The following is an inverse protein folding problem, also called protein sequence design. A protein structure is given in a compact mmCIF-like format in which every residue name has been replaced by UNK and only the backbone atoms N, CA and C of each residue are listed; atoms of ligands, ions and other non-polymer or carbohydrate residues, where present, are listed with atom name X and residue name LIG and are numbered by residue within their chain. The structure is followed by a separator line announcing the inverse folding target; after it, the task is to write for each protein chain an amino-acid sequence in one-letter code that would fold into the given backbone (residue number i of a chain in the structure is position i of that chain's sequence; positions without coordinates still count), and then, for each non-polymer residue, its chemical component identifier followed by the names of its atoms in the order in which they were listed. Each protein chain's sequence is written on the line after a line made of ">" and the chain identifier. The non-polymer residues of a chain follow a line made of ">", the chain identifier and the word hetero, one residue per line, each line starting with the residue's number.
data_IF_346256054033
#
_entry.id   IF_346256054033
#
_cell.length_a   1.000
_cell.length_b   1.000
_cell.length_c   1.000
_cell.angle_alpha   90.00
_cell.angle_beta   90.00
_cell.angle_gamma   90.00
#
_symmetry.space_group_name_H-M   'P 1'
#
loop_
_entity.id
_entity.type
_entity.pdbx_description
1 polymer ?
#
# COMPACT_ATOMS: atom_id res chain seq x y z
N UNK A 1 3.04 -14.79 -19.52
CA UNK A 1 3.69 -15.11 -17.19
C UNK A 1 5.12 -15.09 -16.77
N UNK A 2 6.14 -15.65 -18.19
CA UNK A 2 7.64 -15.44 -17.88
C UNK A 2 8.32 -14.63 -16.93
N UNK A 3 7.37 -13.20 -17.37
CA UNK A 3 8.31 -11.62 -16.84
C UNK A 3 8.17 -11.39 -15.53
N UNK A 4 7.03 -12.15 -14.69
CA UNK A 4 6.73 -12.06 -12.93
C UNK A 4 7.42 -12.58 -12.70
N UNK A 5 7.65 -14.12 -12.78
CA UNK A 5 8.64 -14.92 -11.71
C UNK A 5 10.44 -14.22 -12.06
N UNK A 6 10.49 -13.77 -13.49
CA UNK A 6 12.28 -13.16 -13.04
C UNK A 6 12.19 -12.34 -12.05
N UNK A 7 11.42 -11.41 -11.60
CA UNK A 7 11.82 -10.71 -11.24
C UNK A 7 11.72 -10.51 -9.70
N UNK A 8 11.04 -12.02 -8.95
CA UNK A 8 11.18 -12.64 -8.18
C UNK A 8 12.49 -13.13 -7.85
N UNK A 9 13.50 -13.28 -8.70
CA UNK A 9 14.81 -14.04 -8.60
C UNK A 9 15.53 -13.63 -8.23
N UNK A 10 15.53 -12.13 -8.49
CA UNK A 10 17.02 -11.09 -8.48
C UNK A 10 16.99 -9.95 -7.33
N UNK A 11 16.22 -10.38 -6.32
CA UNK A 11 16.85 -9.49 -4.99
C UNK A 11 18.02 -10.47 -4.53
N UNK A 12 18.85 -8.49 -4.76
CA UNK A 12 20.62 -9.84 -4.26
C UNK A 12 20.54 -9.38 -2.30
N UNK A 13 21.80 -9.82 -2.29
CA UNK A 13 21.23 -9.71 -0.66
C UNK A 13 21.39 -8.95 -0.05
N UNK A 14 21.80 -7.64 -0.58
CA UNK A 14 21.47 -6.15 -0.03
C UNK A 14 20.11 -5.69 -0.03
N UNK A 15 19.56 -5.98 -0.69
CA UNK A 15 18.08 -5.54 -0.91
C UNK A 15 17.40 -6.06 -0.19
N UNK A 16 17.56 -7.72 0.23
CA UNK A 16 16.70 -8.44 1.45
C UNK A 16 17.10 -7.44 2.80
N UNK A 17 18.49 -7.40 3.05
CA UNK A 17 18.92 -6.64 4.17
C UNK A 17 17.66 -5.09 4.39
N UNK A 18 17.40 -4.56 2.87
CA UNK A 18 16.41 -3.33 3.29
C UNK A 18 15.33 -3.76 3.48
N UNK A 19 14.86 -4.78 3.40
CA UNK A 19 13.27 -5.29 3.08
C UNK A 19 13.23 -5.74 4.89
N UNK A 20 13.97 -6.15 5.63
CA UNK A 20 14.51 -6.64 6.80
C UNK A 20 14.01 -5.56 7.82
N UNK A 21 15.13 -4.21 7.08
CA UNK A 21 15.61 -2.96 8.20
C UNK A 21 13.80 -2.05 7.64
N UNK A 22 13.18 -1.86 6.59
CA UNK A 22 11.68 -1.32 6.38
C UNK A 22 10.95 -1.89 7.45
N UNK A 23 10.69 -2.92 7.39
CA UNK A 23 9.47 -4.47 8.27
C UNK A 23 9.92 -3.57 9.01
N UNK A 24 11.34 -3.46 10.26
CA UNK A 24 11.63 -3.68 11.62
C UNK A 24 11.23 -2.23 11.83
N UNK A 25 11.42 -1.28 11.32
CA UNK A 25 11.38 0.44 11.69
C UNK A 25 9.94 0.78 11.58
N UNK A 26 9.17 0.20 10.67
CA UNK A 26 7.59 0.36 10.83
C UNK A 26 7.02 -0.30 11.19
N UNK A 27 7.59 -1.42 12.49
CA UNK A 27 6.73 -2.27 13.30
C UNK A 27 6.11 -2.91 12.56
N UNK A 28 6.41 -3.38 11.12
CA UNK A 28 5.41 -4.40 10.79
C UNK A 28 5.30 -5.72 11.66
N UNK A 29 4.26 -6.52 11.91
CA UNK A 29 3.74 -7.72 12.79
C UNK A 29 4.66 -8.75 11.47
N UNK A 30 4.90 -9.74 12.13
CA UNK A 30 5.40 -11.35 11.44
C UNK A 30 5.10 -11.62 10.39
N UNK A 31 5.26 -11.16 8.77
CA UNK A 31 4.69 -11.46 8.07
C UNK A 31 5.22 -13.08 7.76
N UNK A 32 3.74 -13.32 7.33
CA UNK A 32 4.18 -15.08 6.82
C UNK A 32 5.07 -15.67 5.72
N UNK A 33 4.81 -14.26 4.76
CA UNK A 33 5.30 -14.17 3.64
C UNK A 33 4.75 -12.77 3.31
N UNK A 34 6.72 -11.58 3.36
CA UNK A 34 6.45 -10.59 2.82
C UNK A 34 5.82 -10.36 1.25
N UNK A 35 4.60 -9.13 1.50
CA UNK A 35 4.29 -8.81 0.53
C UNK A 35 4.86 -8.67 -0.74
N UNK A 36 4.88 -8.75 -2.32
CA UNK A 36 5.97 -8.33 -3.60
C UNK A 36 5.84 -6.78 -3.38
N UNK A 37 4.73 -6.18 -3.17
CA UNK A 37 4.76 -4.63 -3.32
C UNK A 37 6.06 -4.09 -2.22
N UNK A 38 5.87 -4.83 -1.29
CA UNK A 38 6.81 -4.42 0.18
C UNK A 38 8.19 -4.42 -0.04
N UNK A 39 8.38 -5.79 -0.40
CA UNK A 39 9.62 -6.47 -1.34
C UNK A 39 10.34 -5.85 -2.16
N UNK A 40 9.21 -5.12 -3.61
CA UNK A 40 10.12 -4.65 -4.73
C UNK A 40 10.28 -2.76 -4.22
N UNK A 41 9.80 -2.26 -3.25
CA UNK A 41 9.83 -1.02 -2.95
C UNK A 41 10.53 -0.39 -1.82
N UNK A 42 10.94 -1.70 -1.07
CA UNK A 42 11.81 -1.52 0.80
C UNK A 42 12.53 -0.25 0.67
N UNK A 43 13.65 -0.20 -0.63
CA UNK A 43 14.38 0.85 -0.33
C UNK A 43 13.75 2.23 -0.17
N UNK A 44 12.72 2.48 -1.32
CA UNK A 44 12.22 3.89 -1.65
C UNK A 44 11.34 4.03 -0.46
N UNK A 45 10.73 2.96 0.42
CA UNK A 45 9.67 3.05 1.45
C UNK A 45 10.58 3.67 2.65
N UNK A 46 11.65 3.01 2.63
CA UNK A 46 12.70 3.42 3.85
C UNK A 46 13.36 4.74 3.47
N UNK A 47 13.52 5.42 2.59
CA UNK A 47 13.85 6.64 2.56
C UNK A 47 12.91 7.67 2.99
N UNK A 48 11.80 6.98 2.45
CA UNK A 48 10.28 8.28 2.62
C UNK A 48 9.93 8.12 3.76
N UNK A 49 10.25 6.91 4.62
CA UNK A 49 9.74 7.21 5.96
C UNK A 49 10.73 8.05 6.95
N UNK A 50 12.07 7.82 6.50
CA UNK A 50 12.77 8.82 7.24
C UNK A 50 12.73 10.31 6.75
N UNK A 51 12.23 10.61 6.08
CA UNK A 51 12.05 11.85 5.46
C UNK A 51 10.41 12.15 6.32
N UNK A 52 9.48 11.00 6.52
CA UNK A 52 8.51 12.01 7.03
C UNK A 52 7.90 12.90 8.26
N UNK A 53 6.99 13.66 8.00
CA UNK A 53 6.66 14.51 9.15
C UNK A 53 5.82 13.66 10.12
N UNK A 54 5.60 13.95 11.53
CA UNK A 54 4.55 13.46 12.35
C UNK A 54 3.07 13.62 11.57
N UNK A 55 2.86 14.24 11.02
CA UNK A 55 1.17 14.15 10.23
C UNK A 55 1.02 13.80 8.97
N UNK A 56 2.21 13.38 8.39
CA UNK A 56 2.17 12.54 7.23
C UNK A 56 1.78 11.05 7.35
N UNK A 57 1.14 10.78 6.45
CA UNK A 57 1.11 9.00 6.60
C UNK A 57 1.24 8.24 5.20
N UNK A 58 1.72 7.25 4.97
CA UNK A 58 2.27 6.47 3.72
C UNK A 58 1.06 5.97 3.44
N UNK A 59 -0.06 5.36 2.08
CA UNK A 59 -0.54 3.94 1.96
C UNK A 59 0.20 3.56 0.76
N UNK A 60 0.10 2.09 0.73
CA UNK A 60 0.88 1.02 0.08
C UNK A 60 0.00 0.33 -0.48
N UNK A 61 -0.09 -0.02 -1.52
CA UNK A 61 -0.92 -0.71 -2.58
C UNK A 61 -0.76 -2.09 -3.19
N UNK A 62 -0.40 -3.46 -2.62
CA UNK A 62 -0.94 -4.54 -3.47
C UNK A 62 -2.07 -5.17 -3.68
N UNK A 63 -2.02 -4.49 -5.49
CA UNK A 63 -3.09 -5.01 -6.14
C UNK A 63 -3.20 -6.27 -5.95
N UNK A 64 -4.48 -7.16 -6.14
CA UNK A 64 -4.07 -8.79 -6.50
C UNK A 64 -4.76 -8.56 -8.30
N UNK A 65 -4.64 -9.72 -8.66
CA UNK A 65 -5.06 -10.16 -10.30
C UNK A 65 -6.56 -9.64 -10.12
N UNK A 66 -7.28 -9.40 -9.54
CA UNK A 66 -8.51 -9.14 -9.72
C UNK A 66 -8.86 -7.50 -9.95
N UNK A 67 -8.61 -7.20 -10.99
CA UNK A 67 -8.43 -5.69 -11.39
C UNK A 67 -9.94 -4.87 -11.43
N UNK A 68 -10.74 -5.71 -11.18
CA UNK A 68 -12.57 -5.60 -11.77
C UNK A 68 -13.18 -5.93 -10.73
N UNK A 69 -13.70 -5.29 -10.02
CA UNK A 69 -14.99 -6.31 -9.60
C UNK A 69 -16.10 -6.55 -10.86
N UNK A 70 -17.06 -7.60 -10.54
CA UNK A 70 -17.44 -8.36 -11.87
C UNK A 70 -18.77 -7.72 -12.00
N UNK A 71 -19.50 -7.00 -11.53
CA UNK A 71 -20.82 -6.26 -11.74
C UNK A 71 -21.04 -4.71 -11.95
N UNK A 72 -19.18 -3.82 -11.66
CA UNK A 72 -19.40 -2.69 -11.81
C UNK A 72 -18.60 -2.16 -12.94
N UNK A 73 -17.80 -2.71 -14.00
CA UNK A 73 -16.46 -2.53 -14.55
C UNK A 73 -15.30 -1.74 -13.82
N UNK A 74 -15.79 -0.94 -12.15
CA UNK A 74 -14.86 -0.38 -11.54
C UNK A 74 -13.82 -1.13 -11.18
N UNK A 75 -12.63 -0.89 -10.69
CA UNK A 75 -11.16 -1.36 -10.54
C UNK A 75 -10.12 -0.59 -10.23
N UNK A 76 -8.64 -1.14 -10.73
CA UNK A 76 -7.28 -0.14 -10.27
C UNK A 76 -7.64 1.58 -10.31
N UNK A 77 -7.90 1.76 -11.58
CA UNK A 77 -7.95 3.04 -11.99
C UNK A 77 -9.12 3.98 -11.22
N UNK A 78 -10.33 3.16 -10.59
CA UNK A 78 -11.47 4.33 -9.57
C UNK A 78 -10.62 4.22 -8.71
N UNK A 79 -10.10 3.56 -7.82
CA UNK A 79 -9.51 3.70 -6.64
C UNK A 79 -8.23 4.92 -6.50
N UNK A 80 -7.37 4.26 -7.66
CA UNK A 80 -6.21 5.48 -7.89
C UNK A 80 -6.80 6.71 -7.79
N UNK A 81 -7.96 6.81 -8.90
CA UNK A 81 -8.51 8.30 -9.20
C UNK A 81 -9.29 9.10 -7.60
N UNK A 82 -9.95 7.82 -6.81
CA UNK A 82 -10.29 8.40 -5.68
C UNK A 82 -8.91 8.60 -4.40
N UNK A 83 -8.32 7.87 -4.10
CA UNK A 83 -7.48 8.44 -3.21
C UNK A 83 -6.26 9.62 -3.73
N UNK A 84 -6.10 10.28 -5.03
CA UNK A 84 -5.58 11.18 -5.10
C UNK A 84 -6.73 12.14 -5.62
N UNK A 85 -7.89 12.09 -5.62
CA UNK A 85 -9.10 13.27 -5.20
C UNK A 85 -8.92 14.03 -3.60
N UNK A 86 -8.82 12.65 -2.90
CA UNK A 86 -8.94 12.88 -1.81
C UNK A 86 -7.32 13.22 -0.56
N UNK A 87 -6.33 13.49 -1.56
CA UNK A 87 -5.43 14.50 -0.95
C UNK A 87 -3.69 13.11 -1.19
N UNK A 88 -4.11 11.91 -1.70
CA UNK A 88 -3.05 10.59 -1.50
C UNK A 88 -2.03 11.63 -2.60
N UNK A 89 -0.73 11.80 -2.59
CA UNK A 89 -0.04 12.00 -3.42
C UNK A 89 0.69 10.70 -4.16
N UNK A 90 0.45 10.36 -5.47
CA UNK A 90 0.78 8.97 -6.14
C UNK A 90 2.31 9.20 -6.20
N UNK A 91 2.98 9.19 -5.68
CA UNK A 91 4.59 8.97 -5.88
C UNK A 91 5.02 8.21 -6.66
N UNK A 92 5.79 8.96 -7.75
CA UNK A 92 6.32 8.24 -8.79
C UNK A 92 5.43 7.89 -10.18
N UNK A 93 4.02 7.96 -9.94
CA UNK A 93 2.78 7.75 -10.98
C UNK A 93 3.23 6.09 -10.91
N UNK A 94 3.19 5.61 -9.94
CA UNK A 94 3.24 4.06 -9.07
C UNK A 94 2.09 3.39 -9.30
N UNK A 95 0.92 3.99 -9.04
CA UNK A 95 -0.17 3.69 -8.30
C UNK A 95 0.07 2.62 -7.00
N UNK A 96 0.94 2.62 -6.79
CA UNK A 96 1.20 1.80 -5.59
C UNK A 96 1.67 2.48 -4.29
N UNK A 97 2.61 3.24 -3.90
CA UNK A 97 2.73 4.14 -3.16
C UNK A 97 1.76 6.14 -3.34
N UNK A 98 1.42 6.13 -1.99
CA UNK A 98 0.65 7.11 -1.92
C UNK A 98 0.76 7.50 -0.53
N UNK A 99 1.11 9.51 -0.69
CA UNK A 99 1.57 10.05 0.14
C UNK A 99 0.87 11.45 0.94
N UNK A 100 -0.42 10.85 1.95
CA UNK A 100 -0.86 11.99 2.38
C UNK A 100 0.08 13.09 3.63
N UNK A 101 -0.17 14.09 2.98
CA UNK A 101 0.49 15.33 4.30
C UNK A 101 -0.19 15.37 5.44
N UNK A 102 -1.44 15.05 5.75
CA UNK A 102 -2.38 14.70 7.00
C UNK A 102 -3.03 13.85 7.15
N UNK A 103 -2.99 13.45 8.34
CA UNK A 103 -4.26 12.45 8.87
C UNK A 103 -5.16 12.58 8.04
N UNK A 104 -6.14 14.09 8.20
CA UNK A 104 -7.32 14.14 8.37
C UNK A 104 -7.63 13.71 6.43
N UNK A 105 -6.75 14.12 5.78
CA UNK A 105 -6.72 13.65 4.10
C UNK A 105 -6.78 11.86 4.09
N UNK A 106 -6.12 11.46 4.62
CA UNK A 106 -6.09 9.88 4.43
C UNK A 106 -7.76 10.06 5.41
N UNK A 107 -7.91 10.27 6.24
CA UNK A 107 -9.13 9.97 6.96
C UNK A 107 -10.74 10.17 5.87
N UNK A 108 -10.62 11.49 5.59
CA UNK A 108 -11.57 11.69 4.26
C UNK A 108 -11.40 10.60 3.06
N UNK A 109 -10.46 10.40 2.74
CA UNK A 109 -10.34 9.39 1.30
C UNK A 109 -11.01 8.15 1.89
N UNK A 110 -10.54 7.51 3.51
CA UNK A 110 -11.02 6.12 3.96
C UNK A 110 -12.98 5.95 3.70
N UNK A 111 -13.00 7.55 4.75
CA UNK A 111 -14.48 7.72 4.59
C UNK A 111 -15.31 7.36 3.93
N UNK A 112 -15.55 8.01 2.36
CA UNK A 112 -15.30 8.18 1.30
C UNK A 112 -15.00 7.39 0.15
N UNK A 113 -14.77 5.76 0.88
CA UNK A 113 -14.48 5.02 0.12
C UNK A 113 -15.75 4.42 -0.97
N UNK A 114 -15.57 3.69 -2.25
CA UNK A 114 -16.39 3.47 -3.06
C UNK A 114 -17.43 2.34 -2.47
N UNK A 115 -18.33 1.73 -2.27
CA UNK A 115 -19.02 1.11 -1.99
C UNK A 115 -19.13 -0.19 -2.16
N UNK A 116 -18.19 -0.54 -3.23
CA UNK A 116 -17.81 -1.77 -3.87
C UNK A 116 -16.45 -1.90 -3.45
N UNK A 117 -15.69 -1.20 -2.70
CA UNK A 117 -14.27 -1.26 -2.06
C UNK A 117 -14.31 -1.48 -0.81
N UNK A 118 -15.63 -1.85 -0.23
CA UNK A 118 -15.59 -2.00 1.04
C UNK A 118 -15.80 -4.06 1.20
N UNK A 119 -15.53 -4.24 2.11
CA UNK A 119 -15.70 -5.75 2.49
C UNK A 119 -17.34 -6.02 2.77
N UNK A 120 -17.99 -6.03 1.62
CA UNK A 120 -18.90 -6.81 1.70
C UNK A 120 -19.08 -8.43 2.06
N UNK A 121 -19.42 -8.70 2.75
CA UNK A 121 -19.20 -10.06 3.75
C UNK A 121 -19.64 -11.01 2.72
N UNK A 122 -20.70 -10.64 2.10
CA UNK A 122 -21.69 -11.56 0.67
C UNK A 122 -20.50 -11.65 -0.58
N UNK A 123 -19.28 -10.79 -0.94
CA UNK A 123 -19.06 -10.85 -2.12
C UNK A 123 -17.89 -12.62 -2.24
N UNK A 124 -18.43 -13.14 -3.08
CA UNK A 124 -17.53 -14.19 -3.64
C UNK A 124 -16.40 -13.92 -4.78
N UNK A 125 -16.41 -12.74 -5.01
CA UNK A 125 -14.79 -11.87 -5.51
C UNK A 125 -14.13 -11.19 -4.53
N UNK A 126 -13.08 -11.75 -4.69
CA UNK A 126 -11.90 -12.02 -3.79
C UNK A 126 -11.92 -10.01 -3.69
N UNK A 127 -10.79 -9.51 -3.23
CA UNK A 127 -10.08 -8.31 -2.73
C UNK A 127 -9.87 -7.91 -3.79
N UNK A 128 -9.69 -6.79 -4.42
CA UNK A 128 -9.33 -5.95 -5.08
C UNK A 128 -7.42 -5.40 -5.40
N UNK A 129 -7.45 -5.07 -3.51
CA UNK A 129 -6.39 -5.04 -2.74
C UNK A 129 -6.25 -5.21 -1.67
N UNK A 130 -4.62 -5.37 -1.15
CA UNK A 130 -4.13 -5.60 0.40
C UNK A 130 -3.55 -4.15 0.12
N UNK A 131 -3.52 -3.40 1.53
CA UNK A 131 -3.56 -1.90 1.54
C UNK A 131 -2.47 -1.73 2.92
N UNK A 132 -1.13 -1.50 3.21
CA UNK A 132 -0.31 -1.49 4.18
C UNK A 132 -0.16 -0.08 4.30
N UNK A 133 -0.54 1.01 5.57
CA UNK A 133 -0.57 2.36 5.91
C UNK A 133 0.75 2.27 7.26
N UNK A 134 1.88 3.04 7.12
CA UNK A 134 2.32 3.84 7.77
C UNK A 134 2.17 5.10 7.92
N UNK A 135 2.32 5.36 9.45
CA UNK A 135 2.12 6.41 10.06
C UNK A 135 3.33 6.63 11.42
N UNK A 136 3.70 7.62 11.74
CA UNK A 136 4.54 8.14 12.78
C UNK A 136 3.44 8.69 13.15
N UNK A 137 3.90 8.10 15.07
CA UNK A 137 3.32 8.06 16.41
C UNK A 137 4.54 8.49 17.26
N UNK A 138 4.85 9.84 17.85
CA UNK A 138 5.80 10.83 18.37
C UNK A 138 7.25 10.34 17.84
N UNK A 139 8.43 9.48 17.98
CA UNK A 139 9.59 9.28 17.51
C UNK A 139 9.53 7.79 16.63
N UNK A 140 8.40 7.23 16.43
CA UNK A 140 8.20 5.24 16.38
C UNK A 140 7.50 5.67 15.41
N UNK A 141 7.97 4.95 13.94
CA UNK A 141 6.69 4.45 13.13
C UNK A 141 6.01 2.71 13.05
N UNK A 142 4.71 3.27 12.85
CA UNK A 142 3.86 2.14 13.07
C UNK A 142 3.25 2.02 11.13
N UNK A 143 2.74 0.09 11.41
CA UNK A 143 2.24 0.26 10.24
C UNK A 143 0.61 -0.73 10.63
N UNK A 144 -0.29 -0.32 9.57
CA UNK A 144 -1.39 -1.31 9.84
C UNK A 144 -1.82 -1.20 8.48
N UNK A 145 -2.58 -3.07 8.62
CA UNK A 145 -2.93 -3.16 6.93
C UNK A 145 -4.82 -3.05 6.87
N UNK A 146 -5.14 -3.38 5.81
CA UNK A 146 -6.07 -2.86 5.36
C UNK A 146 -6.26 -4.17 4.10
N UNK A 147 -7.71 -4.11 4.11
CA UNK A 147 -8.24 -5.40 3.04
C UNK A 147 -9.62 -4.53 2.55
N UNK A 148 -9.62 -4.53 1.07
CA UNK A 148 -10.52 -3.69 0.22
C UNK A 148 -10.51 -4.31 -1.21
#
# INVERSE_FOLDING_TARGET
>A
MEQIENSLANLTIKDCDKVTEFLEKCNFENFTVVPVCLKQNAKILLDLVEKMSADEQILIIEWTKHTKHNSCNQGKDVLVKHITVHGGYNLYSSNTIFVFRNSSALADCIDNLPDWAGNDIKNITGDICHAYLIYKRANNYYSRTYEF
#
